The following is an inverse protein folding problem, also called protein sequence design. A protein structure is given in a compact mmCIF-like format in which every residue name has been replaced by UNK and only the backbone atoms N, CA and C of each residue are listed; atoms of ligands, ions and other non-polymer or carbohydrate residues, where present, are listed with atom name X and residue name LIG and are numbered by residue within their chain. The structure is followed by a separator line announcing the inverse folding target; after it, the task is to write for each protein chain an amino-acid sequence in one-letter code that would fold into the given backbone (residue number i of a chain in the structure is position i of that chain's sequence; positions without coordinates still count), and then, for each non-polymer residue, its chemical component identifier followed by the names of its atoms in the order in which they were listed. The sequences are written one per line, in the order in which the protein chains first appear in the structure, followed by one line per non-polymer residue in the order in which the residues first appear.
data_IF_391776340527
#
_entry.id   IF_391776340527
#
_cell.length_a   1.000
_cell.length_b   1.000
_cell.length_c   1.000
_cell.angle_alpha   90.00
_cell.angle_beta   90.00
_cell.angle_gamma   90.00
#
_symmetry.space_group_name_H-M   'P 1'
#
loop_
_entity.id
_entity.type
_entity.pdbx_description
1 polymer ?
#
# COMPACT_ATOMS: atom_id res chain seq x y z
N UNK A 1 -18.23 14.69 -8.72
CA UNK A 1 -17.96 13.41 -9.07
C UNK A 1 -16.36 13.59 -9.40
N UNK A 2 -15.23 12.66 -8.77
CA UNK A 2 -13.88 12.59 -8.78
C UNK A 2 -13.74 12.32 -10.80
N UNK A 3 -12.86 13.37 -11.15
CA UNK A 3 -12.39 13.23 -12.59
C UNK A 3 -11.74 12.31 -12.66
N UNK A 4 -11.98 10.90 -12.98
CA UNK A 4 -11.15 9.71 -13.12
C UNK A 4 -10.56 9.77 -13.98
N UNK A 5 -10.62 10.67 -15.14
CA UNK A 5 -10.17 10.80 -16.47
C UNK A 5 -8.70 11.39 -16.66
N UNK A 6 -8.30 12.12 -15.07
CA UNK A 6 -7.28 12.60 -15.28
C UNK A 6 -5.39 11.31 -14.98
N UNK A 7 -6.59 10.44 -14.47
CA UNK A 7 -5.82 8.90 -14.08
C UNK A 7 -4.83 8.60 -14.98
N UNK A 8 -3.28 9.10 -15.19
CA UNK A 8 -2.45 8.34 -16.21
C UNK A 8 -1.60 6.90 -15.92
N UNK A 9 -1.32 6.24 -16.91
CA UNK A 9 -0.31 5.18 -16.23
C UNK A 9 1.01 5.59 -15.79
N UNK A 10 1.51 6.43 -16.46
CA UNK A 10 2.72 7.04 -15.34
C UNK A 10 2.18 7.56 -13.96
N UNK A 11 1.14 7.76 -13.33
CA UNK A 11 0.97 7.44 -11.67
C UNK A 11 0.52 6.16 -11.67
N UNK A 12 0.47 4.92 -12.16
CA UNK A 12 0.65 4.01 -11.75
C UNK A 12 2.01 3.37 -11.74
N UNK A 13 2.32 3.89 -12.59
CA UNK A 13 4.51 3.54 -13.15
C UNK A 13 4.23 3.72 -11.76
N UNK A 14 4.54 4.89 -10.84
CA UNK A 14 5.26 5.55 -9.92
C UNK A 14 5.39 4.08 -8.60
N UNK A 15 4.35 3.95 -8.95
CA UNK A 15 4.11 2.71 -7.34
C UNK A 15 5.12 1.25 -7.87
N UNK A 16 5.05 0.80 -8.98
CA UNK A 16 6.47 0.33 -9.56
C UNK A 16 7.94 0.68 -9.27
N UNK A 17 8.29 2.27 -9.28
CA UNK A 17 9.32 2.81 -8.72
C UNK A 17 9.74 2.73 -7.22
N UNK A 18 8.52 2.89 -6.60
CA UNK A 18 8.00 3.06 -5.27
C UNK A 18 8.84 1.54 -4.82
N UNK A 19 8.11 0.33 -5.28
CA UNK A 19 8.32 -0.93 -4.87
C UNK A 19 9.90 -1.37 -5.25
N UNK A 20 10.39 -0.91 -6.33
CA UNK A 20 11.68 -1.33 -6.22
C UNK A 20 12.76 -0.50 -5.22
N UNK A 21 12.23 0.96 -5.30
CA UNK A 21 13.29 1.58 -4.10
C UNK A 21 12.89 0.85 -2.25
N UNK A 22 11.78 0.23 -2.33
CA UNK A 22 11.91 -0.05 -1.33
C UNK A 22 12.19 -1.22 -1.10
N UNK A 23 12.15 -2.20 -2.09
CA UNK A 23 13.51 -3.11 -1.74
C UNK A 23 15.04 -3.25 -1.68
N UNK A 24 15.35 -2.07 -2.68
CA UNK A 24 17.02 -1.74 -2.93
C UNK A 24 17.10 -1.33 -1.44
N UNK A 25 16.28 -0.53 -0.79
CA UNK A 25 16.50 -0.06 0.30
C UNK A 25 16.90 -0.95 1.50
N UNK A 26 16.34 -1.84 1.64
CA UNK A 26 16.12 -3.48 2.05
C UNK A 26 17.38 -3.54 1.99
N UNK A 27 18.03 -3.67 1.15
CA UNK A 27 19.43 -4.60 0.52
C UNK A 27 20.73 -3.92 1.04
N UNK A 28 20.48 -2.33 0.27
CA UNK A 28 21.42 -1.81 0.61
C UNK A 28 21.31 -0.64 2.30
N UNK A 29 20.61 -0.69 2.84
CA UNK A 29 20.08 0.23 4.29
C UNK A 29 20.65 1.24 4.35
N UNK A 30 20.50 2.41 3.37
CA UNK A 30 21.47 3.43 3.86
C UNK A 30 21.16 4.30 5.07
N UNK A 31 22.20 5.00 5.71
CA UNK A 31 21.81 5.95 6.61
C UNK A 31 20.77 7.13 6.27
N UNK A 32 20.37 7.62 7.78
CA UNK A 32 19.23 8.85 7.31
C UNK A 32 17.59 8.14 7.07
N UNK A 33 17.80 7.16 6.25
CA UNK A 33 16.67 6.95 5.67
C UNK A 33 15.79 6.21 6.42
N UNK A 34 14.11 6.47 6.69
CA UNK A 34 12.99 6.82 6.89
C UNK A 34 12.58 4.89 6.96
N UNK A 35 12.80 4.20 5.74
CA UNK A 35 12.53 2.74 5.35
C UNK A 35 13.72 2.23 6.09
N UNK A 36 14.78 2.45 5.81
CA UNK A 36 16.18 1.76 7.20
C UNK A 36 16.14 1.99 8.40
N UNK A 37 15.29 2.58 9.13
CA UNK A 37 14.98 2.84 10.56
C UNK A 37 13.55 1.94 10.41
N UNK A 38 12.82 1.67 9.61
CA UNK A 38 11.47 0.49 9.74
C UNK A 38 12.21 -0.91 9.36
N UNK A 39 12.98 -0.53 8.60
CA UNK A 39 13.30 -2.69 8.29
C UNK A 39 14.37 -3.02 9.75
N UNK A 40 15.29 -1.73 10.07
CA UNK A 40 16.12 -1.83 11.41
C UNK A 40 14.87 -2.68 12.76
N UNK A 41 13.38 -1.43 12.93
CA UNK A 41 12.78 -2.11 13.66
C UNK A 41 12.12 -3.24 13.45
N UNK A 42 11.75 -3.74 12.61
CA UNK A 42 11.52 -4.82 11.83
C UNK A 42 10.21 -5.13 11.90
N UNK A 43 9.49 -6.20 11.12
CA UNK A 43 8.00 -6.63 10.92
C UNK A 43 7.01 -6.27 11.73
N UNK A 44 7.22 -6.10 13.21
CA UNK A 44 6.02 -5.29 14.19
C UNK A 44 5.80 -4.16 14.34
N UNK A 45 6.61 -3.43 13.90
CA UNK A 45 6.68 -2.08 13.59
C UNK A 45 6.22 -1.82 13.01
N UNK A 46 6.45 -2.36 11.72
CA UNK A 46 5.84 -1.66 10.72
C UNK A 46 4.80 -2.32 10.04
N UNK A 47 4.08 -3.15 10.46
CA UNK A 47 2.24 -3.42 11.12
C UNK A 47 1.43 -3.17 11.96
N UNK A 48 2.01 -2.48 12.65
CA UNK A 48 2.02 -1.28 13.86
C UNK A 48 1.21 -0.43 12.54
N UNK A 49 2.31 0.30 11.95
CA UNK A 49 2.34 1.42 11.40
C UNK A 49 1.29 1.35 9.98
N UNK A 50 0.99 0.27 9.36
CA UNK A 50 -0.62 0.13 8.76
C UNK A 50 -1.27 0.05 9.58
N UNK A 51 -1.63 -0.50 11.01
CA UNK A 51 -2.74 -0.48 11.27
C UNK A 51 -2.93 1.11 11.91
N UNK A 52 -2.40 1.90 12.29
CA UNK A 52 -2.12 3.12 12.58
C UNK A 52 -2.78 3.82 11.66
N UNK A 53 -2.25 4.31 10.31
CA UNK A 53 -2.90 4.69 9.05
C UNK A 53 -3.50 4.13 8.75
N UNK A 54 -4.39 3.09 9.05
CA UNK A 54 -5.57 2.39 8.43
C UNK A 54 -6.70 3.00 9.44
N UNK A 55 -6.42 3.54 10.82
CA UNK A 55 -7.55 4.18 11.32
C UNK A 55 -7.61 5.40 11.23
N UNK A 56 -6.34 5.90 11.15
CA UNK A 56 -6.19 7.63 10.68
C UNK A 56 -7.40 8.00 9.42
N UNK A 57 -6.80 6.92 8.72
CA UNK A 57 -7.81 7.24 7.19
C UNK A 57 -8.95 7.09 7.61
N UNK A 58 -9.52 5.89 8.23
CA UNK A 58 -11.02 5.81 8.40
C UNK A 58 -11.48 7.12 9.22
N UNK A 59 -10.75 7.98 10.34
CA UNK A 59 -11.00 8.91 11.38
C UNK A 59 -11.23 10.01 10.03
N UNK A 60 -9.95 10.35 9.09
CA UNK A 60 -9.98 11.58 8.34
C UNK A 60 -11.44 11.68 7.70
N UNK A 61 -11.48 10.11 6.49
CA UNK A 61 -12.85 10.44 5.81
C UNK A 61 -13.90 10.83 6.52
N UNK A 62 -14.56 11.01 8.37
CA UNK A 62 -15.53 11.03 8.82
C UNK A 62 -15.32 12.69 9.08
N UNK A 63 -14.41 13.11 9.46
CA UNK A 63 -13.95 14.93 9.22
C UNK A 63 -14.37 15.29 8.23
N UNK A 64 -14.82 15.27 6.97
CA UNK A 64 -14.79 15.85 5.50
C UNK A 64 -13.61 16.54 5.07
N UNK A 65 -12.41 16.12 5.64
CA UNK A 65 -11.10 16.66 5.31
C UNK A 65 -10.70 16.04 4.15
N UNK A 66 -10.90 16.48 3.25
CA UNK A 66 -10.00 15.41 1.96
C UNK A 66 -8.88 15.62 2.46
N UNK A 67 -8.01 16.78 2.20
CA UNK A 67 -6.71 16.64 2.23
C UNK A 67 -5.90 15.38 2.86
N UNK A 68 -6.67 15.58 4.10
CA UNK A 68 -6.29 14.72 5.15
C UNK A 68 -6.34 13.16 4.80
N UNK A 69 -7.27 13.01 4.23
CA UNK A 69 -8.15 11.58 3.97
C UNK A 69 -7.30 10.77 2.73
N UNK A 70 -6.31 11.89 1.90
CA UNK A 70 -5.33 11.62 0.84
C UNK A 70 -4.42 11.88 1.53
N UNK A 71 -3.68 12.39 2.58
CA UNK A 71 -2.37 12.13 3.59
C UNK A 71 -2.26 10.54 4.09
N UNK A 72 -3.37 10.41 4.75
CA UNK A 72 -3.47 9.28 5.53
C UNK A 72 -3.56 7.93 4.28
N UNK A 73 -4.82 7.91 3.23
CA UNK A 73 -4.55 6.57 2.22
C UNK A 73 -3.66 6.29 1.58
N UNK A 74 -2.44 7.63 1.69
CA UNK A 74 -1.46 7.74 1.19
C UNK A 74 -0.05 6.89 1.94
N UNK A 75 -0.06 7.50 3.13
CA UNK A 75 0.61 6.62 4.19
C UNK A 75 0.34 5.29 4.44
N UNK A 76 -1.13 4.73 4.40
CA UNK A 76 -1.08 3.34 4.40
C UNK A 76 -1.07 2.63 3.45
N UNK A 77 -1.24 3.04 2.36
CA UNK A 77 -0.68 2.42 0.50
C UNK A 77 1.07 2.43 0.76
N UNK A 78 2.19 3.23 1.55
CA UNK A 78 3.00 3.68 1.21
C UNK A 78 3.84 2.08 2.70
N UNK A 79 2.96 2.31 3.74
CA UNK A 79 3.27 1.52 4.58
C UNK A 79 2.83 -0.36 4.33
N UNK A 80 1.54 -0.35 3.99
CA UNK A 80 1.27 -1.76 2.90
C UNK A 80 2.42 -2.36 2.05
N UNK A 81 2.93 -1.36 1.21
CA UNK A 81 4.50 -1.57 0.57
C UNK A 81 5.30 -2.03 1.27
N UNK A 82 5.79 -0.79 2.05
CA UNK A 82 7.17 -1.52 2.79
C UNK A 82 6.83 -2.72 3.37
N UNK A 83 5.40 -3.10 4.30
CA UNK A 83 5.01 -4.52 4.93
C UNK A 83 5.05 -5.59 3.47
N UNK A 84 4.88 -5.29 2.78
CA UNK A 84 5.30 -6.63 1.60
C UNK A 84 6.34 -6.48 1.11
N UNK A 85 7.08 -5.55 1.06
CA UNK A 85 8.99 -5.68 0.30
C UNK A 85 9.61 -6.53 2.25
N UNK A 86 8.84 -6.50 3.75
CA UNK A 86 10.07 -6.61 4.34
C UNK A 86 9.40 -8.38 4.52
N UNK A 87 8.11 -9.13 3.68
CA UNK A 87 7.72 -10.05 3.79
C UNK A 87 8.02 -11.19 2.78
N UNK A 88 8.57 -10.17 1.40
CA UNK A 88 9.43 -10.25 0.32
C UNK A 88 8.12 -11.08 -0.60
N UNK A 89 6.82 -10.19 -0.86
CA UNK A 89 5.55 -10.56 -0.95
C UNK A 89 5.30 -9.53 -2.27
N UNK A 90 6.14 -9.66 -3.68
CA UNK A 90 5.80 -8.86 -4.48
C UNK A 90 3.97 -8.15 -4.39
N UNK A 91 3.96 -6.91 -5.00
CA UNK A 91 2.60 -6.21 -4.93
C UNK A 91 2.03 -7.19 -6.17
N UNK A 92 2.74 -7.35 -7.41
CA UNK A 92 1.98 -7.98 -8.39
C UNK A 92 1.09 -9.31 -7.90
N UNK A 93 1.59 -10.15 -6.80
CA UNK A 93 0.76 -11.09 -6.06
C UNK A 93 -0.32 -10.40 -5.64
N UNK A 94 -0.29 -9.17 -5.04
CA UNK A 94 -1.75 -8.40 -4.54
C UNK A 94 -2.87 -8.03 -5.35
N UNK A 95 -1.87 -7.70 -6.60
CA UNK A 95 -2.77 -6.99 -7.81
C UNK A 95 -3.67 -8.23 -8.38
N UNK A 96 -2.75 -9.58 -8.65
CA UNK A 96 -3.18 -10.98 -8.72
C UNK A 96 -4.46 -11.45 -8.15
N UNK A 97 -4.51 -11.20 -6.94
CA UNK A 97 -5.76 -11.58 -6.00
C UNK A 97 -6.70 -10.58 -6.43
N UNK A 98 -6.40 -9.31 -6.55
CA UNK A 98 -7.41 -8.74 -6.67
C UNK A 98 -8.15 -8.78 -8.27
N UNK A 99 -7.05 -8.68 -8.90
CA UNK A 99 -7.81 -9.26 -10.44
C UNK A 99 -8.85 -10.36 -10.25
N UNK A 100 -8.22 -11.45 -9.95
CA UNK A 100 -9.43 -12.77 -9.49
C UNK A 100 -10.54 -12.11 -8.96
N UNK A 101 -10.43 -11.75 -8.02
CA UNK A 101 -11.62 -11.22 -6.88
C UNK A 101 -12.69 -10.66 -7.77
N UNK A 102 -12.41 -9.61 -9.20
CA UNK A 102 -12.86 -8.82 -9.64
C UNK A 102 -12.96 -9.40 -11.25
N UNK A 103 -12.85 -10.29 -11.47
CA UNK A 103 -12.90 -10.61 -12.99
C UNK A 103 -14.14 -11.44 -12.60
N UNK A 104 -15.37 -10.98 -13.66
CA UNK A 104 -16.56 -11.03 -13.78
C UNK A 104 -17.15 -12.53 -13.69
N UNK A 105 -18.06 -12.53 -12.82
CA UNK A 105 -18.85 -14.25 -12.57
C UNK A 105 -18.44 -15.28 -12.80
N UNK A 106 -17.84 -16.39 -12.18
CA UNK A 106 -18.51 -17.22 -12.23
C UNK A 106 -19.54 -17.53 -10.35
N UNK A 107 -20.64 -17.17 -10.68
CA UNK A 107 -21.24 -17.67 -9.81
C UNK A 107 -21.25 -19.18 -9.58
N UNK A 108 -20.71 -20.13 -9.32
CA UNK A 108 -20.63 -21.23 -8.17
C UNK A 108 -21.19 -20.65 -7.01
N UNK A 109 -22.31 -20.70 -6.68
CA UNK A 109 -22.86 -21.66 -5.87
C UNK A 109 -22.30 -23.05 -5.22
N UNK A 110 -21.65 -22.69 -4.59
CA UNK A 110 -21.58 -23.94 -3.24
C UNK A 110 -20.87 -23.65 -2.49
N UNK A 111 -22.43 -23.35 -1.21
CA UNK A 111 -23.16 -24.47 -1.51
C UNK A 111 -21.62 -25.33 0.15
N UNK A 112 -21.80 -25.17 0.94
CA UNK A 112 -21.19 -25.79 1.72
C UNK A 112 -19.89 -25.17 2.40
#
# INVERSE_FOLDING_TARGET
MADIKTITEKDFEFLIELEELLYERKAEMPDGSYTTSMYKKGLDKIAQKVGEEAVETVIASKNNNDKETIGEAADLIFHLMLLLAEKEIPMHKVIKKLRKRHSKGTHKHIGE
#
